data_IF_638772178630
#
_entry.id   IF_638772178630
#
_cell.length_a   1.000
_cell.length_b   1.000
_cell.length_c   1.000
_cell.angle_alpha   90.00
_cell.angle_beta   90.00
_cell.angle_gamma   90.00
#
_symmetry.space_group_name_H-M   'P 1'
#
loop_
_entity.id
_entity.type
_entity.pdbx_description
1 polymer ?
#
# COMPACT_ATOMS: atom_id res chain seq x y z
N UNK A 1 7.27 3.13 33.48
CA UNK A 1 8.46 3.21 32.24
C UNK A 1 8.06 1.97 31.98
N UNK A 2 7.56 1.10 32.23
CA UNK A 2 7.79 -0.79 31.12
C UNK A 2 6.53 -0.62 30.18
N UNK A 3 5.65 -0.01 30.36
CA UNK A 3 4.73 -0.09 29.19
C UNK A 3 4.95 0.51 27.52
N UNK A 4 5.76 1.54 27.45
CA UNK A 4 6.16 2.52 26.29
C UNK A 4 7.63 1.22 25.78
N UNK A 5 8.23 0.54 26.35
CA UNK A 5 9.85 -0.59 26.10
C UNK A 5 8.22 -1.34 25.00
N UNK A 6 7.52 -2.04 25.76
CA UNK A 6 7.03 -3.57 25.78
C UNK A 6 6.09 -3.21 24.28
N UNK A 7 5.53 -2.20 23.77
CA UNK A 7 4.76 -1.59 22.69
C UNK A 7 5.88 -1.54 21.35
N UNK A 8 7.01 -1.05 22.14
CA UNK A 8 7.63 -0.62 21.09
C UNK A 8 8.52 -1.78 20.24
N UNK A 9 8.91 -2.92 21.60
CA UNK A 9 9.32 -4.08 20.91
C UNK A 9 8.42 -4.91 19.89
N UNK A 10 7.18 -5.22 20.76
CA UNK A 10 5.87 -5.70 20.19
C UNK A 10 5.93 -5.21 18.51
N UNK A 11 5.52 -3.52 18.54
CA UNK A 11 4.83 -2.84 17.08
C UNK A 11 6.46 -3.35 16.01
N UNK A 12 7.67 -2.72 16.48
CA UNK A 12 8.76 -2.95 15.47
C UNK A 12 9.48 -4.54 15.27
N UNK A 13 8.73 -5.33 16.12
CA UNK A 13 9.17 -6.72 16.35
C UNK A 13 7.86 -7.57 15.01
N UNK A 14 6.81 -7.02 15.23
CA UNK A 14 5.80 -7.69 14.19
C UNK A 14 6.05 -6.91 12.60
N UNK A 15 6.41 -5.71 12.58
CA UNK A 15 6.94 -4.96 10.95
C UNK A 15 8.10 -6.07 10.85
N UNK A 16 9.06 -6.37 11.76
CA UNK A 16 10.37 -7.19 11.16
C UNK A 16 10.02 -8.37 10.84
N UNK A 17 9.02 -9.23 11.18
CA UNK A 17 8.51 -10.30 10.96
C UNK A 17 7.95 -10.64 9.94
N UNK A 18 7.06 -9.60 9.90
CA UNK A 18 6.43 -9.23 8.48
C UNK A 18 6.92 -9.12 7.30
N UNK A 19 8.08 -8.36 7.13
CA UNK A 19 9.54 -7.98 6.14
C UNK A 19 10.00 -9.43 5.75
N UNK A 20 10.27 -9.97 7.05
CA UNK A 20 11.27 -11.35 7.07
C UNK A 20 10.22 -12.62 6.48
N UNK A 21 9.20 -12.45 6.56
CA UNK A 21 8.17 -13.59 5.92
C UNK A 21 7.49 -13.55 5.18
N UNK A 22 7.00 -12.56 4.51
CA UNK A 22 6.20 -12.08 3.57
C UNK A 22 6.73 -12.78 2.64
N UNK A 23 7.99 -13.01 1.78
CA UNK A 23 8.36 -13.57 0.65
C UNK A 23 8.73 -14.85 0.39
N UNK A 24 8.45 -15.29 1.60
CA UNK A 24 8.85 -17.29 2.02
C UNK A 24 7.71 -18.07 2.41
N UNK A 25 6.97 -16.88 2.93
CA UNK A 25 5.32 -17.87 3.39
C UNK A 25 4.43 -17.16 2.76
N UNK A 26 4.15 -17.38 1.47
CA UNK A 26 2.82 -17.06 0.99
C UNK A 26 1.55 -17.36 1.59
N UNK A 27 1.06 -18.54 2.28
CA UNK A 27 -0.13 -18.73 2.98
C UNK A 27 -0.34 -17.57 4.14
N UNK A 28 0.76 -17.49 4.54
CA UNK A 28 0.62 -16.81 5.48
C UNK A 28 0.94 -15.38 5.76
N UNK A 29 0.81 -15.07 4.18
CA UNK A 29 1.24 -13.07 3.96
C UNK A 29 -0.17 -12.77 4.63
N UNK A 30 -1.24 -13.47 4.60
CA UNK A 30 -2.43 -12.50 4.58
C UNK A 30 -2.84 -12.27 5.99
N UNK A 31 -2.00 -13.35 6.90
CA UNK A 31 -2.24 -13.07 8.24
C UNK A 31 -1.20 -12.32 9.02
N UNK A 32 -0.10 -11.95 8.44
CA UNK A 32 0.61 -11.22 9.11
C UNK A 32 0.04 -10.01 8.82
N UNK A 33 0.08 -9.35 6.96
CA UNK A 33 -0.66 -8.36 7.07
C UNK A 33 -1.63 -7.99 7.40
N UNK A 34 -2.77 -8.80 7.94
CA UNK A 34 -3.85 -8.61 8.90
C UNK A 34 -3.06 -8.44 10.10
N UNK A 35 -2.17 -8.67 10.94
CA UNK A 35 -2.04 -8.35 12.15
C UNK A 35 -1.24 -6.90 12.26
N UNK A 36 -0.86 -6.25 11.35
CA UNK A 36 -0.19 -5.03 11.06
C UNK A 36 -2.00 -4.12 11.44
N UNK A 37 -3.10 -4.28 11.64
CA UNK A 37 -3.83 -3.73 11.82
C UNK A 37 -3.75 -3.47 13.43
N UNK A 38 -3.03 -4.18 14.04
CA UNK A 38 -2.79 -3.76 15.48
C UNK A 38 -2.13 -2.62 15.86
N UNK A 39 -1.29 -1.95 14.68
CA UNK A 39 -0.68 -0.85 14.78
C UNK A 39 -2.15 0.34 14.14
N UNK A 40 -2.70 0.41 14.17
CA UNK A 40 -3.91 1.33 13.48
C UNK A 40 -4.75 1.43 15.16
N UNK A 41 -4.34 0.34 16.35
CA UNK A 41 -5.57 0.43 17.22
C UNK A 41 -4.18 0.99 18.77
N UNK A 42 -3.34 1.53 18.21
CA UNK A 42 -2.49 1.65 19.33
C UNK A 42 -3.39 3.46 19.85
N UNK A 43 -2.89 2.95 21.36
CA UNK A 43 -3.36 5.02 22.04
C UNK A 43 -3.08 6.07 21.08
N UNK A 44 -3.48 6.79 21.03
CA UNK A 44 -3.57 8.11 20.34
C UNK A 44 -2.04 8.46 20.53
N UNK A 45 -1.22 8.81 21.97
CA UNK A 45 -0.53 9.10 22.39
C UNK A 45 1.18 8.30 22.23
N UNK A 46 0.37 7.40 22.14
CA UNK A 46 1.22 5.93 21.91
C UNK A 46 1.88 5.92 20.37
N UNK A 47 0.56 6.07 19.50
CA UNK A 47 1.15 5.73 17.77
C UNK A 47 1.45 7.57 17.37
N UNK A 48 1.16 8.44 18.16
CA UNK A 48 1.61 9.93 17.96
C UNK A 48 3.31 10.20 17.98
N UNK A 49 3.68 9.48 19.51
CA UNK A 49 4.94 9.12 19.89
C UNK A 49 6.28 8.26 18.72
N UNK A 50 5.43 7.56 17.93
CA UNK A 50 6.28 6.31 17.01
C UNK A 50 5.20 6.76 16.11
N UNK A 51 5.04 7.60 15.05
CA UNK A 51 4.06 7.75 13.84
C UNK A 51 5.35 7.90 12.70
N UNK A 52 6.20 8.64 13.29
CA UNK A 52 7.37 8.53 11.95
C UNK A 52 8.54 7.40 11.52
N UNK A 53 8.71 6.93 12.81
CA UNK A 53 9.29 5.36 12.40
C UNK A 53 8.36 4.26 12.54
N UNK A 54 7.08 4.36 13.20
CA UNK A 54 6.48 3.21 12.10
C UNK A 54 6.19 3.30 10.66
N UNK A 55 5.76 4.47 10.36
CA UNK A 55 5.86 4.92 8.67
C UNK A 55 6.95 4.25 7.85
N UNK A 56 8.25 5.05 8.82
CA UNK A 56 9.58 4.10 8.05
C UNK A 56 9.70 3.14 8.00
N UNK A 57 9.04 2.26 8.91
CA UNK A 57 9.18 0.58 8.96
C UNK A 57 8.40 0.05 8.12
N UNK A 58 6.94 0.70 8.14
CA UNK A 58 6.04 0.05 6.70
C UNK A 58 6.90 0.69 5.64
N UNK A 59 7.30 1.82 5.14
CA UNK A 59 8.02 2.04 4.00
C UNK A 59 8.89 1.16 3.05
N UNK A 60 9.93 0.77 4.16
CA UNK A 60 10.20 -0.45 3.85
C UNK A 60 9.97 -1.55 4.22
N UNK A 61 9.26 -1.87 4.58
CA UNK A 61 8.07 -3.27 4.26
C UNK A 61 7.92 -3.25 2.84
N UNK A 62 7.20 -1.80 2.44
CA UNK A 62 6.51 -1.89 0.84
C UNK A 62 7.65 -1.96 0.41
N UNK A 63 8.84 -1.28 0.09
CA UNK A 63 9.57 -0.94 -1.06
C UNK A 63 10.50 -2.71 -0.64
N UNK A 64 10.18 -3.47 -0.44
CA UNK A 64 11.03 -4.79 -0.16
C UNK A 64 10.06 -5.82 -0.54
N UNK A 65 8.44 -5.38 -0.03
CA UNK A 65 7.81 -6.91 -0.41
C UNK A 65 6.60 -6.29 -0.83
N UNK A 66 6.46 -5.37 -2.16
CA UNK A 66 5.13 -5.19 -2.29
C UNK A 66 4.84 -5.99 -3.37
N UNK A 67 5.62 -6.86 -4.53
CA UNK A 67 5.48 -7.72 -5.02
C UNK A 67 4.40 -9.42 -4.30
N UNK A 68 4.90 -9.09 -2.90
CA UNK A 68 4.55 -10.33 -2.35
C UNK A 68 2.85 -10.00 -1.77
N UNK A 69 2.84 -8.78 -1.79
CA UNK A 69 1.10 -8.39 -1.56
C UNK A 69 0.04 -8.80 -2.31
N UNK A 70 -0.24 -9.87 -2.47
CA UNK A 70 -1.67 -9.90 -3.36
C UNK A 70 -3.17 -10.03 -2.97
N UNK A 71 -2.92 -9.80 -1.71
CA UNK A 71 -4.31 -9.70 -1.92
C UNK A 71 -5.26 -8.02 -1.14
N UNK A 72 -5.94 -8.20 -1.77
CA UNK A 72 -7.27 -6.71 -1.49
C UNK A 72 -7.07 -5.94 0.01
N UNK A 73 -7.11 -7.14 1.19
CA UNK A 73 -6.95 -6.78 2.30
C UNK A 73 -5.95 -6.78 3.30
N UNK A 74 -4.65 -7.18 2.31
CA UNK A 74 -3.28 -6.88 2.27
C UNK A 74 -3.08 -5.30 2.20
N UNK A 75 -3.31 -4.79 1.36
CA UNK A 75 -3.31 -3.77 0.26
C UNK A 75 -3.85 -2.90 1.28
N UNK A 76 -5.09 -3.40 1.83
CA UNK A 76 -6.14 -2.26 2.71
C UNK A 76 -5.46 -1.81 4.12
N UNK A 77 -4.52 -3.16 4.75
CA UNK A 77 -3.91 -2.30 6.09
C UNK A 77 -3.02 -1.42 5.27
N UNK A 78 -2.21 -1.61 4.59
CA UNK A 78 -0.79 -0.98 4.29
C UNK A 78 -1.31 0.82 3.89
N UNK A 79 -2.60 0.47 3.03
CA UNK A 79 -3.09 1.95 2.90
C UNK A 79 -3.77 2.84 3.97
N UNK A 80 -4.55 1.57 4.96
CA UNK A 80 -4.69 2.44 6.26
C UNK A 80 -3.81 2.92 6.94
N UNK A 81 -2.29 2.24 6.90
CA UNK A 81 -1.17 2.95 7.64
C UNK A 81 -0.61 3.97 6.83
N UNK A 82 -0.80 4.30 5.54
CA UNK A 82 -0.36 5.05 4.92
C UNK A 82 -1.28 6.61 5.59
N UNK A 83 -2.76 5.99 5.09
CA UNK A 83 -3.77 6.95 5.20
C UNK A 83 -3.61 7.79 6.75
N UNK A 84 -2.69 7.07 7.80
CA UNK A 84 -2.47 7.48 9.09
C UNK A 84 -1.38 8.66 9.25
N UNK A 85 -0.55 9.26 8.16
CA UNK A 85 0.55 9.68 8.05
C UNK A 85 0.36 10.84 7.75
N UNK A 86 -1.03 11.41 6.89
CA UNK A 86 -1.07 12.27 6.41
C UNK A 86 -1.51 13.57 7.01
N UNK A 87 -1.56 13.43 8.08
CA UNK A 87 -1.50 14.39 9.16
C UNK A 87 -0.50 15.01 10.17
N UNK A 88 0.71 13.78 10.18
CA UNK A 88 1.77 14.39 10.43
C UNK A 88 2.72 14.35 9.80
N UNK A 89 3.47 15.77 10.17
CA UNK A 89 4.70 16.17 9.61
C UNK A 89 6.29 15.44 9.50
N UNK A 90 6.62 14.63 10.44
CA UNK A 90 7.50 13.81 10.67
C UNK A 90 7.04 12.41 9.67
N UNK A 91 5.71 11.79 9.45
CA UNK A 91 5.47 10.70 9.15
C UNK A 91 4.89 11.12 7.32
N UNK A 92 5.26 12.04 7.27
CA UNK A 92 4.04 12.70 5.57
C UNK A 92 4.94 12.53 4.59
N UNK A 93 6.14 12.72 4.96
CA UNK A 93 6.85 12.18 3.71
C UNK A 93 7.58 11.09 3.35
N UNK A 94 7.83 10.07 4.51
CA UNK A 94 7.95 8.73 3.99
C UNK A 94 6.76 7.98 3.60
N UNK A 95 5.32 8.35 4.36
CA UNK A 95 3.91 7.51 3.64
C UNK A 95 4.02 8.70 2.31
N UNK A 96 4.38 9.84 1.63
CA UNK A 96 4.13 9.98 0.41
C UNK A 96 4.84 9.41 -0.67
N UNK A 97 6.14 9.19 -0.10
CA UNK A 97 7.18 8.36 -0.77
C UNK A 97 6.47 6.89 -0.82
N UNK A 98 6.02 6.61 0.07
CA UNK A 98 5.53 4.75 -0.15
C UNK A 98 5.04 5.02 -1.50
N UNK A 99 3.37 5.71 -0.55
CA UNK A 99 2.84 5.75 -2.16
C UNK A 99 2.86 6.03 -3.19
N UNK A 100 4.06 6.97 -3.97
CA UNK A 100 4.27 7.53 -4.89
C UNK A 100 5.26 6.05 -5.38
N UNK A 101 6.15 5.40 -4.66
CA UNK A 101 6.58 3.96 -5.47
C UNK A 101 5.90 2.69 -5.63
N UNK A 102 4.28 3.00 -4.86
CA UNK A 102 3.18 2.38 -5.78
C UNK A 102 2.88 2.43 -6.67
N UNK A 103 2.52 3.77 -6.75
CA UNK A 103 1.96 3.92 -7.91
C UNK A 103 2.34 4.53 -9.48
N UNK A 104 3.51 4.86 -9.20
CA UNK A 104 4.40 5.43 -10.23
C UNK A 104 5.46 3.98 -10.89
N UNK A 105 5.26 3.99 -12.26
CA UNK A 105 5.74 3.14 -13.10
C UNK A 105 4.83 1.59 -13.19
N UNK A 106 3.97 1.74 -12.45
CA UNK A 106 2.96 0.93 -12.51
C UNK A 106 3.30 -0.87 -11.86
N UNK A 107 4.92 -0.96 -11.60
CA UNK A 107 5.05 -2.13 -11.69
C UNK A 107 4.39 -3.27 -10.39
N UNK A 108 3.97 -2.07 -9.37
CA UNK A 108 3.24 -2.60 -7.42
C UNK A 108 1.83 -2.02 -7.63
N UNK A 109 1.42 -1.56 -9.04
CA UNK A 109 0.11 -0.95 -8.92
C UNK A 109 -0.74 -2.42 -10.01
N UNK A 110 -2.24 -2.88 -9.14
CA UNK A 110 -2.61 -3.72 -9.63
C UNK A 110 -4.19 -3.42 -9.76
N UNK A 111 -5.25 -4.48 -9.67
CA UNK A 111 -6.44 -4.28 -9.53
C UNK A 111 -6.95 -4.33 -7.83
N UNK A 112 -6.47 -5.41 -7.57
CA UNK A 112 -6.56 -5.47 -5.90
C UNK A 112 -6.35 -4.20 -5.06
N UNK A 113 -5.04 -3.59 -5.18
CA UNK A 113 -4.70 -2.42 -4.80
C UNK A 113 -5.00 -0.90 -5.49
N UNK A 114 -5.74 -0.41 -6.81
CA UNK A 114 -6.15 0.10 -7.52
C UNK A 114 -6.66 1.52 -6.64
N UNK A 115 -7.92 1.09 -6.30
CA UNK A 115 -8.73 1.70 -5.63
C UNK A 115 -7.92 2.63 -4.18
N UNK A 116 -7.22 1.54 -3.65
CA UNK A 116 -6.82 2.02 -2.20
C UNK A 116 -6.11 2.80 -2.50
N UNK A 117 -5.11 2.94 -3.35
CA UNK A 117 -4.25 3.68 -3.79
C UNK A 117 -4.39 5.58 -4.23
N UNK A 118 -5.94 5.11 -5.12
CA UNK A 118 -6.22 6.40 -5.84
C UNK A 118 -6.83 6.88 -4.19
N UNK A 119 -7.59 6.57 -3.22
CA UNK A 119 -7.75 6.84 -1.96
C UNK A 119 -6.75 7.76 -1.35
N UNK A 120 -5.94 6.91 -1.04
CA UNK A 120 -4.41 7.42 -0.62
C UNK A 120 -3.75 8.35 -0.79
N UNK A 121 -3.57 8.49 -2.49
CA UNK A 121 -3.30 9.88 -3.07
C UNK A 121 -4.17 10.74 -2.85
N UNK A 122 -5.71 10.84 -2.99
CA UNK A 122 -6.38 12.14 -2.68
C UNK A 122 -6.28 12.07 -1.24
N UNK A 123 -6.28 11.34 -0.62
CA UNK A 123 -5.58 12.41 1.05
C UNK A 123 -4.38 12.74 1.14
N UNK A 124 -3.60 12.47 0.28
CA UNK A 124 -2.43 13.61 0.39
C UNK A 124 -2.27 14.90 -0.51
N UNK A 125 -2.96 14.87 -1.49
CA UNK A 125 -3.68 15.96 -1.94
C UNK A 125 -4.15 16.60 -1.42
N UNK A 126 -5.04 16.44 -0.66
CA UNK A 126 -6.11 17.37 0.44
C UNK A 126 -5.29 17.39 1.56
N UNK A 127 -3.91 16.60 2.06
CA UNK A 127 -3.35 17.56 2.97
C UNK A 127 -2.54 18.89 3.05
N UNK A 128 -3.03 19.29 4.26
CA UNK A 128 -2.38 20.47 4.34
C UNK A 128 -1.09 20.70 4.81
N UNK A 129 -0.15 19.28 5.19
CA UNK A 129 1.28 19.13 5.79
C UNK A 129 2.24 18.99 4.89
N UNK A 130 1.69 18.38 3.52
CA UNK A 130 2.70 18.36 2.59
C UNK A 130 3.21 19.28 1.67
N UNK A 131 2.32 20.43 1.71
CA UNK A 131 2.54 21.74 1.46
C UNK A 131 1.96 21.86 -0.60
N UNK A 132 1.89 22.36 -1.31
CA UNK A 132 1.67 22.40 -2.65
C UNK A 132 2.12 21.24 -3.71
N UNK A 133 3.15 22.10 -3.79
CA UNK A 133 4.40 20.73 -4.95
C UNK A 133 4.12 19.24 -4.36
N UNK A 134 3.57 18.54 -3.11
CA UNK A 134 3.46 16.98 -2.71
C UNK A 134 2.23 17.47 -3.69
N UNK A 135 0.98 18.10 -2.91
CA UNK A 135 -0.58 18.10 -3.15
C UNK A 135 -0.91 17.84 -5.25
N UNK A 136 0.05 19.05 -5.84
CA UNK A 136 -0.16 18.85 -7.32
C UNK A 136 1.07 17.37 -7.65
N UNK A 137 1.66 17.32 -6.90
CA UNK A 137 2.77 15.67 -7.34
C UNK A 137 1.49 14.54 -7.14
N UNK A 138 0.81 14.58 -5.96
CA UNK A 138 -0.17 13.65 -5.47
C UNK A 138 -1.13 13.47 -6.90
N UNK A 139 -1.69 14.81 -7.34
CA UNK A 139 -2.90 14.79 -8.47
C UNK A 139 -2.11 14.30 -9.98
N UNK A 140 -0.84 14.79 -10.27
CA UNK A 140 -0.29 14.09 -11.00
C UNK A 140 -0.16 12.66 -11.12
N UNK A 141 0.23 11.71 -10.48
CA UNK A 141 0.18 10.37 -9.75
C UNK A 141 -1.38 9.62 -10.30
N UNK A 142 -2.10 10.79 -9.74
CA UNK A 142 -3.93 9.90 -10.10
C UNK A 142 -3.76 9.97 -11.17
N UNK A 143 -3.49 11.20 -12.42
CA UNK A 143 -3.57 10.90 -13.57
C UNK A 143 -3.15 10.46 -14.17
N UNK A 144 -1.81 10.09 -13.92
CA UNK A 144 -0.97 8.90 -14.57
C UNK A 144 -1.43 7.66 -14.65
N UNK A 145 -2.00 7.04 -13.31
CA UNK A 145 -2.27 6.13 -13.08
C UNK A 145 -3.77 5.58 -14.11
N UNK A 146 -4.43 6.36 -14.36
CA UNK A 146 -5.95 6.06 -15.63
C UNK A 146 -5.25 5.46 -16.81
N UNK A 147 -3.53 5.52 -16.61
CA UNK A 147 -3.00 4.80 -18.34
C UNK A 147 -2.82 3.01 -18.01
N UNK A 148 -3.08 3.09 -17.06
CA UNK A 148 -2.90 1.38 -16.15
C UNK A 148 -4.34 0.85 -16.29
N UNK A 149 -5.27 1.28 -15.92
CA UNK A 149 -6.78 1.01 -16.31
C UNK A 149 -6.76 0.76 -17.44
N UNK A 150 -6.61 1.78 -18.44
CA UNK A 150 -6.71 1.54 -19.60
C UNK A 150 -6.03 0.53 -20.35
N UNK A 151 -5.04 0.06 -19.99
CA UNK A 151 -4.37 -0.93 -20.56
C UNK A 151 -4.96 -2.51 -20.33
N UNK A 152 -4.79 -2.56 -18.99
CA UNK A 152 -6.19 -3.46 -18.44
C UNK A 152 -7.33 -3.89 -18.55
N UNK A 153 -7.89 -2.71 -19.21
CA UNK A 153 -9.34 -2.72 -19.85
C UNK A 153 -8.92 -3.39 -21.52
N UNK A 154 -7.93 -2.66 -22.06
CA UNK A 154 -7.51 -3.27 -23.17
C UNK A 154 -7.20 -4.77 -23.55
N UNK A 155 -6.65 -5.44 -21.93
CA UNK A 155 -5.84 -6.96 -22.17
C UNK A 155 -7.18 -7.62 -21.85
N UNK A 156 -8.22 -7.07 -21.16
CA UNK A 156 -9.31 -8.05 -20.80
C UNK A 156 -9.88 -7.98 -22.32
N UNK A 157 -10.44 -7.40 -23.28
CA UNK A 157 -11.13 -7.28 -24.83
C UNK A 157 -10.33 -8.26 -25.47
N UNK A 158 -8.79 -8.23 -25.80
CA UNK A 158 -8.13 -9.25 -26.25
C UNK A 158 -8.36 -10.68 -26.28
N UNK A 159 -8.32 -11.25 -24.62
CA UNK A 159 -8.84 -12.05 -24.30
C UNK A 159 -9.86 -12.87 -24.30
N UNK A 160 -11.26 -12.04 -24.49
CA UNK A 160 -12.56 -12.61 -25.46
C UNK A 160 -12.42 -12.86 -26.46
N UNK A 161 -11.51 -12.42 -27.41
CA UNK A 161 -11.21 -12.71 -28.83
C UNK A 161 -10.72 -13.72 -29.13
N UNK A 162 -9.49 -14.19 -28.15
CA UNK A 162 -9.29 -15.29 -28.06
C UNK A 162 -9.88 -16.83 -28.03
N UNK A 163 -10.06 -16.76 -26.45
CA UNK A 163 -11.47 -17.44 -26.11
C UNK A 163 -12.03 -18.33 -27.04
N UNK A 164 -12.83 -17.61 -27.79
CA UNK A 164 -13.83 -17.51 -28.61
C UNK A 164 -12.82 -18.20 -29.89
N UNK A 165 -11.90 -17.97 -30.51
CA UNK A 165 -11.14 -17.91 -31.33
C UNK A 165 -10.80 -19.49 -31.31
N UNK A 166 -10.80 -19.91 -30.12
CA UNK A 166 -10.27 -21.42 -29.21
C UNK A 166 -11.58 -22.45 -29.28
N UNK A 167 -12.37 -21.85 -29.09
CA UNK A 167 -13.68 -22.61 -28.80
C UNK A 167 -14.24 -22.92 -30.55
N UNK A 168 -13.98 -22.16 -31.24
CA UNK A 168 -14.61 -22.13 -32.32
C UNK A 168 -13.60 -22.80 -33.16
N UNK A 169 -12.15 -23.14 -33.12
CA UNK A 169 -11.81 -24.58 -33.54
C UNK A 169 -11.77 -26.09 -33.11
N UNK A 170 -12.24 -26.08 -32.01
CA UNK A 170 -12.16 -26.88 -30.98
C UNK A 170 -13.18 -27.63 -31.18
N UNK A 171 -14.54 -26.80 -31.92
CA UNK A 171 -16.00 -27.84 -32.40
C UNK A 171 -15.78 -27.56 -33.55
N UNK A 172 -14.67 -28.03 -34.53
CA UNK A 172 -14.85 -28.07 -36.27
C UNK A 172 -13.39 -29.20 -35.98
#
# INVERSE_FOLDING_TARGET
>A
MVPRLLVEKAVFGLLKICQRLLPYKEDLAEELLRSLQLLLKLDARVAEAFCERITMEVMQLVKANAAHIKSPMGWRTVSSLLASTVRHSEAFGPGFETLSFIMTDGAHLTPANYVLCLDAARAFAESQVGGVEKSIRALEILAESVNYLIQWAASSSDGFEGDKEHELRARN
#
